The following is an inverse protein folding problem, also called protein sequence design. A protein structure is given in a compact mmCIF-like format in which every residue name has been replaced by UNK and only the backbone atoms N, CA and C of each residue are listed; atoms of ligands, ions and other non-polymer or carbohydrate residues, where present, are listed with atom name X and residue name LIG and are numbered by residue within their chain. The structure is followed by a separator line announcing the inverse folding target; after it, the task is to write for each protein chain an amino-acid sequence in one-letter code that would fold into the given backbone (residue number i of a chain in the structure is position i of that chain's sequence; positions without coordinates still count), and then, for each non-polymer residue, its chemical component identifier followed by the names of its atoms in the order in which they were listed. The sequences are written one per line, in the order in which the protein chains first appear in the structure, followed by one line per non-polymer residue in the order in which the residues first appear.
data_IF_419733522314
#
_entry.id   IF_419733522314
#
_cell.length_a   1.000
_cell.length_b   1.000
_cell.length_c   1.000
_cell.angle_alpha   90.00
_cell.angle_beta   90.00
_cell.angle_gamma   90.00
#
_symmetry.space_group_name_H-M   'P 1'
#
loop_
_entity.id
_entity.type
_entity.pdbx_description
1 polymer ?
#
# COMPACT_ATOMS: atom_id res chain seq x y z
N UNK A 1 -29.41 -24.57 -26.18
CA UNK A 1 -28.80 -22.99 -26.05
C UNK A 1 -28.10 -22.77 -27.33
N UNK A 2 -27.80 -22.38 -27.91
CA UNK A 2 -26.85 -21.45 -28.90
C UNK A 2 -25.43 -21.08 -28.19
N UNK A 3 -24.53 -21.30 -28.48
CA UNK A 3 -23.28 -20.90 -27.86
C UNK A 3 -22.96 -19.30 -27.80
N UNK A 4 -23.47 -18.23 -28.43
CA UNK A 4 -23.88 -17.10 -28.46
C UNK A 4 -24.90 -16.57 -27.41
N UNK A 5 -26.07 -17.16 -27.15
CA UNK A 5 -26.75 -16.86 -26.02
C UNK A 5 -26.46 -17.34 -24.79
N UNK A 6 -25.48 -18.35 -24.96
CA UNK A 6 -24.91 -18.54 -23.38
C UNK A 6 -23.82 -17.75 -23.07
N UNK A 7 -22.67 -17.32 -24.04
CA UNK A 7 -22.00 -16.25 -23.99
C UNK A 7 -22.41 -14.68 -23.57
N UNK A 8 -24.08 -14.46 -24.26
CA UNK A 8 -24.22 -13.07 -23.27
C UNK A 8 -25.52 -13.04 -22.67
N UNK A 9 -25.52 -14.38 -21.88
CA UNK A 9 -25.73 -14.64 -20.71
C UNK A 9 -25.04 -14.38 -19.37
N UNK A 10 -23.68 -15.07 -19.53
CA UNK A 10 -22.98 -15.11 -19.06
C UNK A 10 -21.76 -13.86 -18.92
N UNK A 11 -22.11 -13.19 -19.79
CA UNK A 11 -21.43 -11.77 -20.20
C UNK A 11 -22.05 -10.46 -19.19
N UNK A 12 -23.72 -10.51 -19.23
CA UNK A 12 -24.76 -10.55 -17.80
C UNK A 12 -24.36 -10.76 -16.76
N UNK A 13 -24.46 -11.88 -16.02
CA UNK A 13 -24.31 -12.19 -15.02
C UNK A 13 -22.72 -11.69 -14.71
N UNK A 14 -21.79 -11.84 -15.08
CA UNK A 14 -20.55 -11.20 -14.82
C UNK A 14 -20.54 -9.71 -14.97
N UNK A 15 -21.28 -9.02 -15.25
CA UNK A 15 -21.71 -7.47 -15.33
C UNK A 15 -22.34 -7.49 -14.28
N UNK A 16 -23.37 -8.24 -13.92
CA UNK A 16 -23.95 -7.78 -12.38
C UNK A 16 -23.82 -8.26 -10.96
N UNK A 17 -22.75 -8.98 -11.39
CA UNK A 17 -21.49 -9.65 -10.06
C UNK A 17 -20.88 -8.80 -9.95
N UNK A 18 -20.38 -7.82 -11.12
CA UNK A 18 -19.46 -6.85 -10.50
C UNK A 18 -19.82 -6.05 -9.77
N UNK A 19 -21.13 -5.29 -10.66
CA UNK A 19 -22.34 -3.92 -10.16
C UNK A 19 -21.59 -4.40 -8.66
N UNK A 20 -22.45 -5.20 -8.31
CA UNK A 20 -22.72 -5.53 -6.81
C UNK A 20 -21.76 -5.80 -5.61
N UNK A 21 -20.55 -6.67 -6.32
CA UNK A 21 -19.54 -6.78 -5.83
C UNK A 21 -18.72 -4.65 -5.61
N UNK A 22 -18.91 -3.81 -6.63
CA UNK A 22 -18.43 -2.70 -6.27
C UNK A 22 -19.17 -1.86 -5.56
N UNK A 23 -20.56 -2.23 -5.31
CA UNK A 23 -21.60 -1.62 -4.35
C UNK A 23 -21.50 -2.26 -2.88
N UNK A 24 -20.79 -3.50 -2.35
CA UNK A 24 -20.54 -3.96 -1.56
C UNK A 24 -19.32 -3.21 -0.64
N UNK A 25 -18.31 -2.98 -1.82
CA UNK A 25 -16.62 -2.60 -1.34
C UNK A 25 -17.06 -0.82 -1.39
N UNK A 26 -17.84 -0.50 -1.11
CA UNK A 26 -17.97 1.17 -1.42
C UNK A 26 -17.11 1.48 0.20
N UNK A 27 -16.07 1.99 0.30
CA UNK A 27 -15.53 2.67 0.94
C UNK A 27 -14.57 1.52 2.10
N UNK A 28 -14.53 0.41 1.19
CA UNK A 28 -13.51 -0.90 1.48
C UNK A 28 -12.31 -0.15 0.45
N UNK A 29 -10.85 0.05 1.29
CA UNK A 29 -9.66 -0.65 -0.14
C UNK A 29 -9.66 -1.95 0.59
N UNK A 30 -9.80 -2.64 -1.08
CA UNK A 30 -9.89 -3.66 -1.42
C UNK A 30 -8.01 -3.84 -2.31
N UNK A 31 -7.29 -4.77 -1.89
CA UNK A 31 -5.72 -5.17 -2.60
C UNK A 31 -6.33 -5.70 -4.12
N UNK A 32 -5.52 -5.24 -5.12
CA UNK A 32 -5.67 -5.24 -6.35
C UNK A 32 -4.83 -6.79 -6.63
N UNK A 33 -5.13 -7.15 -7.60
CA UNK A 33 -4.17 -9.03 -8.48
C UNK A 33 -3.59 -8.47 -8.52
N UNK A 34 -2.74 -7.31 -9.21
CA UNK A 34 -1.06 -6.54 -9.57
C UNK A 34 -0.60 -5.96 -8.67
N UNK A 35 0.67 -6.07 -8.80
CA UNK A 35 1.28 -4.94 -7.92
C UNK A 35 1.04 -3.44 -8.16
N UNK A 36 1.22 -2.82 -7.64
CA UNK A 36 0.94 -1.13 -7.62
C UNK A 36 1.85 -0.12 -6.53
N UNK A 37 2.20 1.17 -7.33
CA UNK A 37 2.59 1.96 -6.55
C UNK A 37 1.62 2.95 -6.99
N UNK A 38 0.97 3.77 -6.35
CA UNK A 38 0.50 4.94 -6.16
C UNK A 38 0.86 6.10 -5.53
N UNK A 39 1.47 7.79 -5.98
CA UNK A 39 1.34 8.24 -5.47
C UNK A 39 0.67 10.23 -5.68
N UNK A 40 -0.26 10.02 -5.42
CA UNK A 40 -1.10 11.81 -5.59
C UNK A 40 -1.07 12.74 -4.30
N UNK A 41 -0.87 14.10 -5.19
CA UNK A 41 -1.41 14.85 -4.05
C UNK A 41 -2.68 15.05 -3.36
N UNK A 42 -2.35 15.05 -1.84
CA UNK A 42 -3.45 14.97 -1.14
C UNK A 42 -4.01 16.50 -0.42
N UNK A 43 -5.34 17.37 -1.19
CA UNK A 43 -5.61 18.41 -0.74
C UNK A 43 -6.64 18.23 0.55
N UNK A 44 -6.49 18.38 1.63
CA UNK A 44 -7.61 18.78 2.76
C UNK A 44 -8.24 20.07 2.75
N UNK A 45 -7.86 20.82 2.17
CA UNK A 45 -8.52 22.93 2.21
C UNK A 45 -7.90 23.22 3.18
N UNK A 46 -7.19 22.73 3.66
CA UNK A 46 -6.46 23.27 5.18
C UNK A 46 -5.28 24.08 5.17
N UNK A 47 -5.04 24.07 3.66
CA UNK A 47 -3.33 25.00 3.33
C UNK A 47 -2.07 24.15 3.12
N UNK A 48 -2.59 22.80 4.32
CA UNK A 48 -1.12 22.04 4.82
C UNK A 48 -0.90 21.06 3.14
N UNK A 49 0.31 21.13 2.86
CA UNK A 49 0.23 20.48 1.51
C UNK A 49 0.52 18.99 2.31
N UNK A 50 -0.36 17.63 1.88
CA UNK A 50 -0.17 16.51 2.20
C UNK A 50 -0.32 15.63 1.06
N UNK A 51 0.51 14.08 1.15
CA UNK A 51 0.33 13.35 0.14
C UNK A 51 -0.10 12.24 0.31
N UNK A 52 -0.99 11.67 -0.55
CA UNK A 52 -1.47 10.51 -0.37
C UNK A 52 -0.49 9.51 -1.34
N UNK A 53 0.34 8.33 -0.46
CA UNK A 53 0.34 6.89 -1.55
C UNK A 53 -0.02 5.46 -1.13
N UNK A 54 0.12 5.26 -1.89
CA UNK A 54 -0.85 3.47 -2.16
C UNK A 54 0.23 2.63 -2.12
N UNK A 55 0.18 1.37 -1.68
CA UNK A 55 1.34 0.52 -2.10
C UNK A 55 0.43 -1.41 -1.93
N UNK A 56 0.07 -1.67 -3.35
CA UNK A 56 -0.48 -3.16 -3.09
C UNK A 56 1.03 -4.19 -3.92
N UNK A 57 0.64 -5.10 -2.94
CA UNK A 57 1.82 -6.41 -3.50
C UNK A 57 1.73 -7.66 -2.48
N UNK A 58 2.02 -8.72 -2.66
CA UNK A 58 2.06 -9.92 -1.87
C UNK A 58 2.35 -9.31 -0.50
N UNK A 59 1.98 -10.23 0.24
CA UNK A 59 2.17 -9.82 2.00
C UNK A 59 3.85 -10.96 2.38
N UNK A 60 4.59 -10.00 2.24
CA UNK A 60 5.84 -10.53 3.26
C UNK A 60 6.04 -10.15 4.65
N UNK A 61 6.77 -10.92 5.20
CA UNK A 61 7.02 -10.41 6.57
C UNK A 61 7.77 -9.17 6.97
N UNK A 62 8.76 -9.07 5.93
CA UNK A 62 9.35 -7.73 5.26
C UNK A 62 8.96 -6.24 5.10
N UNK A 63 7.93 -6.81 4.62
CA UNK A 63 7.09 -5.54 4.47
C UNK A 63 7.07 -4.26 5.11
N UNK A 64 6.73 -4.29 6.41
CA UNK A 64 6.11 -3.22 6.81
C UNK A 64 7.79 -2.46 8.13
N UNK A 65 8.61 -3.59 7.91
CA UNK A 65 9.69 -3.05 8.22
C UNK A 65 10.66 -1.85 7.08
N UNK A 66 10.46 -2.47 5.50
CA UNK A 66 10.90 -2.03 4.50
C UNK A 66 10.29 -0.47 4.32
N UNK A 67 9.14 -1.02 4.62
CA UNK A 67 8.24 0.85 4.23
C UNK A 67 8.73 1.38 5.37
N UNK A 68 7.85 1.06 6.69
CA UNK A 68 8.83 1.98 8.05
C UNK A 68 9.95 2.80 7.76
N UNK A 69 11.14 1.83 6.98
CA UNK A 69 12.69 2.49 6.48
C UNK A 69 12.68 3.62 5.39
N UNK A 70 11.52 2.89 4.68
CA UNK A 70 11.63 4.07 3.82
C UNK A 70 10.86 5.59 3.80
N UNK A 71 9.96 5.60 4.87
CA UNK A 71 9.53 6.75 5.52
C UNK A 71 10.70 7.28 6.01
N UNK A 72 10.68 6.50 6.91
CA UNK A 72 12.28 7.09 7.73
C UNK A 72 13.16 8.00 7.03
N UNK A 73 13.90 7.18 5.71
CA UNK A 73 14.75 7.99 5.00
C UNK A 73 13.99 9.25 4.36
N UNK A 74 12.95 9.35 4.13
CA UNK A 74 12.68 10.03 3.42
C UNK A 74 11.63 11.68 4.21
N UNK A 75 12.01 11.33 5.67
CA UNK A 75 11.99 12.11 6.67
C UNK A 75 10.12 13.04 6.55
N UNK A 76 9.21 11.84 6.12
CA UNK A 76 7.71 12.38 6.06
C UNK A 76 7.30 11.78 7.45
N UNK A 77 6.15 12.47 7.82
CA UNK A 77 5.37 12.46 8.87
C UNK A 77 3.97 11.56 8.36
N UNK A 78 3.62 10.43 8.77
CA UNK A 78 2.68 9.64 8.25
C UNK A 78 1.40 10.60 9.72
N UNK A 79 -0.04 10.62 9.16
CA UNK A 79 -1.33 11.12 9.69
C UNK A 79 -1.98 10.01 9.60
N UNK A 80 -2.27 9.39 8.68
CA UNK A 80 -3.15 8.54 8.39
C UNK A 80 -2.34 7.17 7.55
N UNK A 81 -2.52 6.00 8.35
CA UNK A 81 -2.30 4.72 7.76
C UNK A 81 -3.57 3.71 7.60
N UNK A 82 -3.58 3.22 6.14
CA UNK A 82 -4.73 1.81 6.60
C UNK A 82 -4.19 0.72 5.43
N UNK A 83 -4.21 -0.20 6.50
CA UNK A 83 -3.45 -1.70 5.82
C UNK A 83 -5.20 -2.09 5.56
N UNK A 84 -5.18 -3.39 4.22
CA UNK A 84 -6.03 -4.17 3.93
C UNK A 84 -5.33 -5.39 3.61
N UNK A 85 -5.97 -6.10 3.91
CA UNK A 85 -5.12 -7.97 3.31
C UNK A 85 -6.37 -8.53 2.49
N UNK A 86 -6.14 -9.20 1.47
CA UNK A 86 -7.24 -10.25 0.89
C UNK A 86 -6.84 -11.32 -0.05
N UNK A 87 -6.77 -12.45 0.76
CA UNK A 87 -6.40 -13.68 -0.33
C UNK A 87 -4.49 -14.11 -0.20
N UNK A 88 -3.86 -13.15 0.74
CA UNK A 88 -1.92 -13.32 0.45
C UNK A 88 -1.76 -11.34 -0.08
N UNK A 89 -2.78 -11.04 -0.63
CA UNK A 89 -2.23 -9.74 -1.37
C UNK A 89 -2.95 -8.82 0.08
N UNK A 90 -2.03 -7.64 0.11
CA UNK A 90 -2.24 -6.61 1.14
C UNK A 90 -1.86 -5.58 0.30
N UNK A 91 -2.63 -4.57 0.63
CA UNK A 91 -2.90 -2.86 -0.01
C UNK A 91 -2.59 -1.72 1.40
N UNK A 92 -1.38 -1.41 1.03
CA UNK A 92 -1.22 -0.19 2.61
C UNK A 92 -1.50 1.01 1.60
N UNK A 93 -1.92 1.44 2.78
CA UNK A 93 -2.39 3.47 2.01
C UNK A 93 -1.64 4.37 3.21
N UNK A 94 -1.02 5.32 2.53
CA UNK A 94 -0.64 6.39 4.07
C UNK A 94 -0.99 7.66 3.43
N UNK A 95 -0.93 8.68 4.37
CA UNK A 95 -1.62 10.15 4.25
C UNK A 95 -0.01 10.55 4.59
N UNK A 96 0.62 11.56 4.08
CA UNK A 96 1.87 12.13 4.91
C UNK A 96 1.57 13.80 4.68
N UNK A 97 2.36 14.09 5.91
CA UNK A 97 3.31 15.32 5.50
C UNK A 97 4.24 15.58 5.69
N UNK A 98 5.26 16.77 4.92
CA UNK A 98 5.65 17.21 4.84
C UNK A 98 6.60 17.59 6.54
N UNK A 99 7.87 17.84 6.64
CA UNK A 99 8.24 18.10 7.78
C UNK A 99 8.70 19.77 7.67
N UNK A 100 9.31 19.97 6.38
CA UNK A 100 9.14 21.55 5.90
C UNK A 100 7.86 22.17 5.55
N UNK A 101 7.59 23.23 6.14
CA UNK A 101 6.52 24.34 5.80
C UNK A 101 6.98 24.61 4.34
N UNK A 102 6.92 23.68 3.64
CA UNK A 102 6.92 23.76 2.20
C UNK A 102 4.97 25.12 1.87
N UNK A 103 5.62 26.24 2.19
CA UNK A 103 4.19 27.24 1.70
C UNK A 103 3.66 26.36 0.18
N UNK A 104 2.33 26.08 0.33
CA UNK A 104 1.97 25.38 -0.87
C UNK A 104 2.18 25.91 -1.86
N UNK A 105 2.41 27.13 -2.97
CA UNK A 105 2.92 27.24 -3.36
C UNK A 105 4.27 26.96 -4.85
N UNK A 106 5.05 26.31 -3.83
CA UNK A 106 6.13 25.49 -4.54
C UNK A 106 6.10 24.59 -5.51
N UNK A 107 4.96 24.36 -6.51
CA UNK A 107 4.64 23.17 -7.46
C UNK A 107 6.22 22.24 -8.01
N UNK A 108 6.98 22.64 -8.09
CA UNK A 108 8.38 21.87 -8.31
C UNK A 108 8.55 21.27 -6.89
N UNK A 109 8.84 21.81 -5.94
CA UNK A 109 9.12 21.22 -4.64
C UNK A 109 7.87 19.73 -4.50
N UNK A 110 6.87 20.17 -4.53
CA UNK A 110 5.98 18.86 -4.39
C UNK A 110 6.21 17.87 -5.08
N UNK A 111 6.31 18.22 -6.45
CA UNK A 111 6.54 17.18 -7.87
C UNK A 111 7.90 16.23 -7.75
N UNK A 112 9.02 17.11 -6.97
CA UNK A 112 10.16 16.21 -6.85
C UNK A 112 9.52 15.27 -5.35
N UNK A 113 8.98 15.86 -4.35
CA UNK A 113 8.82 14.82 -3.49
C UNK A 113 7.57 13.32 -3.58
N UNK A 114 6.56 13.66 -4.59
CA UNK A 114 5.76 12.83 -5.34
C UNK A 114 6.83 11.99 -5.98
N UNK A 115 7.59 12.20 -6.19
CA UNK A 115 8.44 11.37 -7.27
C UNK A 115 9.48 10.91 -6.62
N UNK A 116 9.92 11.07 -5.41
CA UNK A 116 11.00 10.69 -4.25
C UNK A 116 10.09 9.57 -3.24
N UNK A 117 8.41 10.02 -3.23
CA UNK A 117 7.61 8.54 -2.33
C UNK A 117 7.60 7.51 -3.46
N UNK A 118 7.68 7.58 -4.59
CA UNK A 118 7.10 6.95 -5.62
C UNK A 118 8.35 5.65 -5.46
N UNK A 119 9.51 6.46 -6.12
CA UNK A 119 10.50 5.67 -6.33
C UNK A 119 10.60 4.86 -4.66
N UNK A 120 11.25 5.49 -4.38
CA UNK A 120 11.57 4.82 -2.93
C UNK A 120 10.48 3.65 -2.30
N UNK A 121 9.12 3.56 -2.40
CA UNK A 121 8.14 2.91 -2.86
C UNK A 121 8.06 1.67 -3.45
N UNK A 122 8.56 2.15 -4.77
CA UNK A 122 8.53 1.01 -6.13
C UNK A 122 9.86 0.21 -5.30
N UNK A 123 10.88 0.94 -4.55
CA UNK A 123 12.50 -0.04 -4.24
C UNK A 123 11.85 -0.72 -2.86
N UNK A 124 11.05 -0.64 -2.12
CA UNK A 124 10.56 -1.33 -1.31
C UNK A 124 9.85 -2.80 -2.14
N UNK A 125 9.13 -2.71 -3.08
CA UNK A 125 8.55 -3.83 -4.08
C UNK A 125 9.93 -4.45 -4.24
N UNK A 126 10.53 -3.60 -4.97
CA UNK A 126 11.79 -4.66 -5.60
C UNK A 126 12.61 -5.61 -4.50
N UNK A 127 12.56 -5.08 -3.33
CA UNK A 127 13.35 -5.59 -2.15
C UNK A 127 12.26 -6.67 -1.54
N UNK A 128 11.09 -6.40 -1.48
CA UNK A 128 10.36 -7.46 -1.05
C UNK A 128 9.81 -8.88 -1.78
N UNK A 129 9.59 -8.45 -3.29
CA UNK A 129 9.73 -9.45 -4.14
C UNK A 129 11.35 -10.32 -4.32
N UNK A 130 12.63 -9.71 -4.25
CA UNK A 130 13.24 -10.59 -4.03
C UNK A 130 13.65 -11.52 -2.98
N UNK A 131 12.94 -10.69 -1.64
CA UNK A 131 12.70 -11.45 -0.45
C UNK A 131 11.70 -12.50 -0.47
N UNK A 132 10.62 -12.95 -1.12
CA UNK A 132 10.12 -13.91 -1.54
C UNK A 132 10.80 -15.26 -2.09
N UNK A 133 11.60 -15.38 -2.97
CA UNK A 133 12.23 -16.55 -3.80
C UNK A 133 13.17 -17.71 -2.55
N UNK A 134 13.36 -17.03 -1.36
CA UNK A 134 14.12 -17.48 0.03
C UNK A 134 13.01 -18.57 1.23
N UNK A 135 11.79 -17.80 1.12
CA UNK A 135 10.84 -18.39 1.51
C UNK A 135 10.11 -19.76 1.82
N UNK A 136 10.58 -21.00 1.77
CA UNK A 136 9.20 -22.14 1.47
C UNK A 136 8.48 -21.99 2.35
N UNK A 137 7.45 -22.02 2.35
CA UNK A 137 5.86 -21.61 2.22
C UNK A 137 5.59 -22.13 3.39
N UNK A 138 6.30 -23.11 4.54
CA UNK A 138 5.77 -24.32 5.67
C UNK A 138 6.50 -23.96 6.96
N UNK A 139 7.23 -22.96 7.17
CA UNK A 139 7.81 -23.33 8.60
C UNK A 139 7.52 -22.02 9.04
N UNK A 140 6.74 -21.98 10.19
CA UNK A 140 6.89 -20.74 11.19
C UNK A 140 7.64 -20.65 11.35
N UNK A 141 8.39 -19.29 11.48
CA UNK A 141 9.43 -18.96 11.75
C UNK A 141 9.24 -18.38 13.38
N UNK A 142 10.04 -19.03 13.93
CA UNK A 142 9.90 -19.11 15.65
C UNK A 142 10.45 -17.55 15.63
N UNK A 143 9.25 -16.80 16.68
CA UNK A 143 9.84 -15.48 16.74
C UNK A 143 10.45 -15.94 18.18
N UNK A 144 11.94 -15.38 18.52
CA UNK A 144 12.22 -15.41 19.60
C UNK A 144 11.89 -13.92 20.40
N UNK A 145 10.90 -13.59 21.35
CA UNK A 145 10.72 -12.76 22.44
C UNK A 145 11.90 -12.51 22.94
N UNK A 146 13.27 -11.52 22.81
CA UNK A 146 14.13 -11.03 23.27
C UNK A 146 13.75 -10.64 24.84
N UNK A 147 13.76 -11.38 25.79
CA UNK A 147 13.35 -11.20 27.35
C UNK A 147 14.13 -10.19 27.83
N UNK A 148 14.20 -8.48 27.72
CA UNK A 148 14.67 -7.99 28.20
C UNK A 148 14.98 -8.34 29.87
N UNK A 149 15.93 -8.90 30.07
CA UNK A 149 16.40 -8.53 31.54
C UNK A 149 16.36 -7.34 31.84
N UNK A 150 15.42 -6.77 32.76
CA UNK A 150 15.10 -5.65 34.08
C UNK A 150 16.72 -6.11 34.90
N UNK A 151 18.06 -5.53 34.96
CA UNK A 151 19.13 -5.28 35.77
C UNK A 151 19.36 -4.36 36.38
N UNK A 152 18.06 -3.96 37.27
CA UNK A 152 18.04 -2.94 38.50
C UNK A 152 19.28 -3.54 39.17
N UNK A 153 20.16 -2.78 39.21
CA UNK A 153 21.11 -2.73 40.53
C UNK A 153 22.41 -1.62 40.17
#
# INVERSE_FOLDING_TARGET
MDKATLLAEVITQVKQLKKTATEYSKGLTIPMDDDEVRVEPHNEGDGTFSLTASLCCDYSPQLISELRQAVKTLHLNIVKAEISTLGGRVKNVFVFTSYKDTNSDNAEACQVLVNSVHQSLTSVLDKVSAAADYTLPNKRRRISFIDSSSSSS
#
